data_IF_359006847533
#
_entry.id   IF_359006847533
#
_cell.length_a   1.000
_cell.length_b   1.000
_cell.length_c   1.000
_cell.angle_alpha   90.00
_cell.angle_beta   90.00
_cell.angle_gamma   90.00
#
_symmetry.space_group_name_H-M   'P 1'
#
loop_
_entity.id
_entity.type
_entity.pdbx_description
1 polymer ?
#
# COMPACT_ATOMS: atom_id res chain seq x y z
N UNK A 1 1.07 1.54 -26.80
CA UNK A 1 0.76 2.85 -27.47
C UNK A 1 2.03 2.91 -28.55
N UNK A 2 1.46 3.85 -29.67
CA UNK A 2 2.68 4.95 -30.26
C UNK A 2 2.42 6.14 -29.94
N UNK A 3 3.40 7.20 -29.05
CA UNK A 3 3.07 8.45 -28.77
C UNK A 3 4.21 8.87 -29.52
N UNK A 4 4.06 9.83 -30.14
CA UNK A 4 5.03 10.94 -31.05
C UNK A 4 6.34 9.83 -31.60
N UNK A 5 5.54 9.18 -32.35
CA UNK A 5 6.43 8.18 -33.51
C UNK A 5 7.17 6.78 -32.83
N UNK A 6 7.28 6.89 -31.36
CA UNK A 6 7.89 6.11 -30.80
C UNK A 6 6.98 5.07 -30.00
N UNK A 7 7.23 3.82 -29.60
CA UNK A 7 6.84 2.51 -29.10
C UNK A 7 6.65 2.92 -27.49
N UNK A 8 5.48 3.51 -27.23
CA UNK A 8 5.53 3.88 -25.18
C UNK A 8 4.72 2.30 -24.78
N UNK A 9 5.35 1.69 -23.54
CA UNK A 9 4.44 1.28 -22.71
C UNK A 9 4.16 1.85 -21.47
N UNK A 10 2.69 1.65 -20.63
CA UNK A 10 2.51 2.66 -19.40
C UNK A 10 1.43 1.33 -18.45
N UNK A 11 1.82 1.54 -17.42
CA UNK A 11 1.09 1.11 -16.05
C UNK A 11 0.56 2.22 -15.48
N UNK A 12 -0.44 1.91 -14.63
CA UNK A 12 -1.28 2.94 -13.67
C UNK A 12 -0.86 2.36 -12.53
N UNK A 13 -0.13 2.74 -11.27
CA UNK A 13 -0.44 1.98 -10.40
C UNK A 13 -1.10 3.06 -9.33
N UNK A 14 -1.98 2.75 -8.80
CA UNK A 14 -3.43 3.68 -7.65
C UNK A 14 -3.81 2.94 -6.60
N UNK A 15 -3.55 3.37 -5.30
CA UNK A 15 -4.68 2.39 -3.96
C UNK A 15 -5.71 4.28 -3.84
N UNK A 16 -6.74 4.00 -3.13
CA UNK A 16 -7.85 4.64 -2.58
C UNK A 16 -7.50 4.48 -1.13
N UNK A 17 -7.73 5.17 -0.21
CA UNK A 17 -7.16 5.21 1.16
C UNK A 17 -7.83 3.85 1.83
N UNK A 18 -9.54 3.52 1.46
CA UNK A 18 -10.49 2.73 1.89
C UNK A 18 -10.22 1.37 1.49
N UNK A 19 -9.15 0.81 0.32
CA UNK A 19 -8.68 0.14 -0.23
C UNK A 19 -7.31 -0.69 0.67
N UNK A 20 -6.71 0.53 1.05
CA UNK A 20 -5.77 0.01 1.97
C UNK A 20 -5.97 -0.67 3.40
N UNK A 21 -6.59 0.56 3.73
CA UNK A 21 -7.37 0.15 5.31
C UNK A 21 -7.81 -1.19 5.56
N UNK A 22 -8.73 -1.19 4.35
CA UNK A 22 -9.69 -2.74 4.24
C UNK A 22 -8.71 -4.15 4.81
N UNK A 23 -7.08 -3.86 3.52
CA UNK A 23 -6.43 -5.07 3.50
C UNK A 23 -5.40 -4.90 5.21
N UNK A 24 -5.18 -3.94 5.30
CA UNK A 24 -4.41 -3.59 6.65
C UNK A 24 -4.35 -3.82 8.00
N UNK A 25 -6.20 -3.96 8.05
CA UNK A 25 -7.33 -4.39 9.33
C UNK A 25 -7.12 -5.96 9.05
N UNK A 26 -7.45 -6.83 8.51
CA UNK A 26 -7.22 -8.00 7.94
C UNK A 26 -5.80 -8.40 8.07
N UNK A 27 -4.72 -7.98 8.22
CA UNK A 27 -3.23 -8.22 8.25
C UNK A 27 -2.91 -7.91 9.85
N UNK A 28 -3.55 -6.98 9.88
CA UNK A 28 -3.48 -6.79 11.81
C UNK A 28 -4.15 -7.48 12.56
N UNK A 29 -5.35 -8.06 12.58
CA UNK A 29 -6.28 -8.89 12.87
C UNK A 29 -5.52 -10.63 12.98
N UNK A 30 -5.20 -11.00 11.54
CA UNK A 30 -4.26 -12.04 11.69
C UNK A 30 -2.84 -11.53 12.29
N UNK A 31 -2.14 -11.02 12.36
CA UNK A 31 -0.81 -11.21 13.18
C UNK A 31 -1.52 -11.06 14.73
N UNK A 32 -2.27 -10.47 15.25
CA UNK A 32 -2.75 -10.81 16.53
C UNK A 32 -3.11 -12.32 17.23
N UNK A 33 -3.69 -13.10 16.02
CA UNK A 33 -3.51 -14.24 16.27
C UNK A 33 -2.37 -15.29 15.89
N UNK A 34 -1.47 -14.39 15.49
CA UNK A 34 0.03 -15.24 15.84
C UNK A 34 1.00 -14.68 16.81
N UNK A 35 1.99 -14.49 16.15
CA UNK A 35 3.22 -13.41 16.85
C UNK A 35 3.12 -12.16 17.50
N UNK A 36 2.00 -11.68 16.92
CA UNK A 36 1.89 -9.99 17.40
C UNK A 36 2.39 -9.14 16.06
N UNK A 37 3.28 -9.33 15.58
CA UNK A 37 4.30 -8.95 14.53
C UNK A 37 3.65 -8.49 12.93
N UNK A 38 3.27 -7.99 12.48
CA UNK A 38 3.30 -7.62 10.87
C UNK A 38 4.76 -5.95 10.55
N UNK A 39 5.04 -6.75 9.31
CA UNK A 39 5.68 -6.04 8.21
C UNK A 39 5.07 -5.47 7.49
N UNK A 40 4.84 -4.45 7.54
CA UNK A 40 3.98 -3.94 6.06
C UNK A 40 5.61 -3.36 4.91
N UNK A 41 5.10 -3.66 3.97
CA UNK A 41 6.67 -3.67 2.92
C UNK A 41 5.93 -2.75 1.53
N UNK A 42 6.85 -1.87 1.51
CA UNK A 42 6.41 -0.60 0.84
C UNK A 42 7.51 -0.19 -0.16
N UNK A 43 7.64 0.98 -0.82
CA UNK A 43 8.57 2.02 -1.96
C UNK A 43 7.99 3.05 -1.43
N UNK A 44 7.84 3.78 -0.42
CA UNK A 44 7.53 4.96 -0.03
C UNK A 44 8.57 5.93 -0.44
N UNK A 45 10.14 5.78 -0.09
CA UNK A 45 11.11 6.67 -1.50
C UNK A 45 11.02 6.85 -2.53
N UNK A 46 10.46 6.51 -3.42
CA UNK A 46 10.36 6.79 -4.79
C UNK A 46 8.53 6.60 -4.96
N UNK A 47 7.79 5.86 -4.47
CA UNK A 47 6.58 6.05 -5.24
C UNK A 47 5.28 6.53 -3.89
N UNK A 48 4.69 7.86 -4.55
CA UNK A 48 3.83 8.60 -3.54
C UNK A 48 2.80 7.61 -3.24
N UNK A 49 1.90 6.57 -4.43
CA UNK A 49 0.82 5.38 -3.56
C UNK A 49 1.09 4.69 -2.51
N UNK A 50 2.64 4.93 -2.71
CA UNK A 50 3.11 3.48 -0.98
C UNK A 50 3.70 5.11 -0.21
N UNK A 51 3.50 6.09 0.14
CA UNK A 51 3.50 7.08 0.95
C UNK A 51 1.78 7.25 1.88
N UNK A 52 0.98 7.09 0.83
CA UNK A 52 0.08 6.61 1.18
C UNK A 52 -0.41 5.65 2.06
N UNK A 53 0.11 4.13 1.34
CA UNK A 53 0.05 3.52 1.99
C UNK A 53 0.70 3.29 3.39
N UNK A 54 2.12 3.99 3.42
CA UNK A 54 2.38 3.71 5.02
C UNK A 54 1.73 4.42 5.83
N UNK A 55 0.98 5.53 5.70
CA UNK A 55 0.73 6.56 6.20
C UNK A 55 -0.27 5.71 6.88
N UNK A 56 -1.39 5.02 5.93
CA UNK A 56 -2.74 4.56 6.24
C UNK A 56 -2.25 3.27 7.41
N UNK A 57 -1.60 2.59 6.80
CA UNK A 57 -0.96 1.23 7.73
C UNK A 57 -0.49 2.13 8.82
N UNK A 58 0.32 3.07 9.16
CA UNK A 58 0.96 3.82 10.45
C UNK A 58 -0.01 4.14 11.53
N UNK A 59 -1.42 4.93 10.87
CA UNK A 59 -2.32 5.78 11.34
C UNK A 59 -3.29 4.40 12.24
N UNK A 60 -3.29 2.86 11.33
CA UNK A 60 -4.43 2.10 12.28
C UNK A 60 -3.60 1.15 13.19
N UNK A 61 -2.30 1.45 12.73
CA UNK A 61 -1.38 0.75 13.77
C UNK A 61 -1.61 0.96 15.56
N UNK A 62 -2.12 2.17 15.69
CA UNK A 62 -2.63 2.60 16.91
C UNK A 62 -3.86 1.80 17.95
N UNK A 63 -4.53 1.02 16.66
CA UNK A 63 -5.87 0.36 17.07
C UNK A 63 -5.81 -1.28 17.64
N UNK A 64 -4.40 -1.48 17.14
CA UNK A 64 -4.18 -3.13 17.29
C UNK A 64 -2.62 -3.25 18.00
#
# INVERSE_FOLDING_TARGET
EVVDNERRGFNTYVYAEHEIERIARVAFELAQKRQGRLCSVDKANVLEVTQLWREVVEQLAGDY
#
